data_IF_398003210488
#
_entry.id   IF_398003210488
#
_cell.length_a   1.000
_cell.length_b   1.000
_cell.length_c   1.000
_cell.angle_alpha   90.00
_cell.angle_beta   90.00
_cell.angle_gamma   90.00
#
_symmetry.space_group_name_H-M   'P 1'
#
loop_
_entity.id
_entity.type
_entity.pdbx_description
1 polymer ?
#
# COMPACT_ATOMS: atom_id res chain seq x y z
N UNK A 1 -10.96 -15.03 -13.49
CA UNK A 1 -10.08 -14.95 -11.88
C UNK A 1 -8.78 -14.72 -12.24
N UNK A 2 -8.28 -14.24 -13.24
CA UNK A 2 -6.71 -13.61 -13.31
C UNK A 2 -6.57 -12.24 -12.92
N UNK A 3 -7.68 -11.71 -12.59
CA UNK A 3 -8.21 -10.09 -12.54
C UNK A 3 -8.41 -9.61 -10.54
N UNK A 4 -8.67 -10.85 -9.89
CA UNK A 4 -8.25 -11.17 -8.71
C UNK A 4 -6.97 -11.03 -8.23
N UNK A 5 -6.64 -12.25 -9.08
CA UNK A 5 -5.16 -12.80 -8.63
C UNK A 5 -4.29 -11.75 -8.58
N UNK A 6 -4.13 -10.58 -10.05
CA UNK A 6 -3.93 -9.40 -10.32
C UNK A 6 -3.63 -8.02 -9.26
N UNK A 7 -5.21 -8.30 -8.48
CA UNK A 7 -5.23 -7.53 -7.66
C UNK A 7 -4.35 -7.46 -5.76
N UNK A 8 -4.78 -9.12 -5.98
CA UNK A 8 -3.90 -9.60 -5.16
C UNK A 8 -2.67 -9.56 -5.04
N UNK A 9 -2.12 -9.20 -6.07
CA UNK A 9 -0.52 -9.42 -5.92
C UNK A 9 -0.23 -7.68 -5.88
N UNK A 10 -1.08 -6.28 -6.14
CA UNK A 10 -0.93 -5.21 -6.07
C UNK A 10 -1.26 -4.90 -4.45
N UNK A 11 -2.55 -5.36 -4.00
CA UNK A 11 -2.63 -5.05 -2.98
C UNK A 11 -1.95 -6.27 -1.67
N UNK A 12 -1.15 -6.79 -1.93
CA UNK A 12 -0.91 -8.07 -0.97
C UNK A 12 0.39 -7.97 -0.98
N UNK A 13 1.48 -7.06 -0.49
CA UNK A 13 3.54 -7.09 -1.22
C UNK A 13 3.87 -8.77 0.10
N UNK A 14 2.86 -8.87 0.21
CA UNK A 14 3.59 -10.47 1.38
C UNK A 14 3.43 -11.45 0.41
N UNK A 15 2.57 -11.60 -1.03
CA UNK A 15 2.86 -12.79 -1.65
C UNK A 15 3.91 -12.60 -3.22
N UNK A 16 4.54 -10.83 -2.93
CA UNK A 16 5.83 -10.64 -3.24
C UNK A 16 6.83 -11.48 -2.63
N UNK A 17 6.75 -10.93 -1.15
CA UNK A 17 8.11 -11.38 -0.37
C UNK A 17 7.98 -12.90 -0.27
N UNK A 18 7.11 -13.70 -0.73
CA UNK A 18 7.06 -15.13 -0.66
C UNK A 18 7.95 -15.69 -1.82
N UNK A 19 8.58 -15.17 -2.63
CA UNK A 19 9.51 -15.48 -3.21
C UNK A 19 10.77 -15.53 -2.82
N UNK A 20 11.59 -16.98 -3.07
CA UNK A 20 12.51 -17.52 -2.21
C UNK A 20 13.64 -16.12 -2.35
N UNK A 21 13.99 -15.47 -3.74
CA UNK A 21 15.61 -15.14 -4.65
C UNK A 21 14.47 -14.01 -5.04
N UNK A 22 15.11 -12.99 -5.06
CA UNK A 22 14.64 -11.35 -5.97
C UNK A 22 15.27 -11.80 -7.12
N UNK A 23 16.10 -12.21 -7.10
CA UNK A 23 17.02 -12.43 -8.84
C UNK A 23 16.13 -13.31 -9.57
N UNK A 24 15.26 -14.29 -9.12
CA UNK A 24 14.37 -15.18 -9.56
C UNK A 24 12.91 -14.26 -10.24
N UNK A 25 12.70 -13.40 -9.50
CA UNK A 25 11.02 -12.44 -9.75
C UNK A 25 11.01 -12.03 -11.10
N UNK A 26 9.87 -12.31 -12.15
CA UNK A 26 9.63 -11.58 -13.23
C UNK A 26 10.64 -10.30 -12.90
N UNK A 27 10.38 -9.36 -13.74
CA UNK A 27 11.24 -8.16 -14.07
C UNK A 27 9.89 -7.00 -13.84
N UNK A 28 8.35 -7.81 -13.90
CA UNK A 28 7.33 -6.69 -13.05
C UNK A 28 7.04 -6.80 -12.11
N UNK A 29 7.08 -7.89 -11.36
CA UNK A 29 7.27 -8.07 -9.78
C UNK A 29 8.17 -7.45 -8.99
N UNK A 30 9.50 -7.58 -9.37
CA UNK A 30 10.46 -6.49 -8.93
C UNK A 30 10.14 -4.76 -8.94
N UNK A 31 9.52 -5.04 -10.39
CA UNK A 31 8.90 -3.38 -10.38
C UNK A 31 8.03 -2.87 -9.24
N UNK A 32 6.90 -3.99 -9.09
CA UNK A 32 5.99 -3.52 -8.13
C UNK A 32 6.91 -3.50 -6.93
N UNK A 33 7.13 -4.46 -6.51
CA UNK A 33 7.82 -4.51 -5.15
C UNK A 33 8.44 -2.85 -5.32
N UNK A 34 9.28 -2.68 -5.64
CA UNK A 34 9.88 -1.27 -5.73
C UNK A 34 9.19 -0.15 -5.29
N UNK A 35 8.05 -0.44 -6.39
CA UNK A 35 6.64 0.63 -6.25
C UNK A 35 6.19 0.84 -4.97
N UNK A 36 6.24 -0.22 -3.85
CA UNK A 36 5.78 -0.51 -3.12
C UNK A 36 6.04 -0.37 -1.83
N UNK A 37 7.65 0.19 -1.96
CA UNK A 37 8.55 0.50 -0.78
C UNK A 37 8.61 1.73 -1.29
N UNK A 38 8.81 2.22 -2.11
CA UNK A 38 8.52 3.63 -2.46
C UNK A 38 7.15 4.55 -1.64
N UNK A 39 6.03 3.93 -2.36
CA UNK A 39 5.00 4.47 -1.57
C UNK A 39 4.86 4.22 -0.41
N UNK A 40 5.15 3.08 0.58
CA UNK A 40 5.00 3.11 1.79
C UNK A 40 5.81 4.36 2.37
N UNK A 41 6.95 5.08 2.20
CA UNK A 41 7.39 5.67 2.32
C UNK A 41 6.61 6.94 2.41
N UNK A 42 5.84 7.37 1.15
CA UNK A 42 5.42 8.35 0.80
C UNK A 42 4.13 8.68 1.98
N UNK A 43 3.84 7.54 1.98
CA UNK A 43 2.64 6.96 2.86
C UNK A 43 3.02 7.40 4.66
N UNK A 44 4.09 7.31 5.07
CA UNK A 44 4.83 7.39 6.26
C UNK A 44 4.57 9.04 6.63
N UNK A 45 5.08 9.68 5.44
CA UNK A 45 5.44 10.91 5.28
C UNK A 45 4.43 12.00 5.68
N UNK A 46 3.44 11.65 4.55
CA UNK A 46 1.87 11.97 4.67
C UNK A 46 1.64 12.04 6.32
N UNK A 47 2.13 11.21 7.23
CA UNK A 47 1.60 11.24 8.92
C UNK A 47 2.45 11.52 9.69
N UNK A 48 3.19 11.96 8.83
CA UNK A 48 5.00 13.27 9.81
C UNK A 48 5.46 11.52 10.27
N UNK A 49 5.42 10.69 9.63
CA UNK A 49 6.25 9.43 10.04
C UNK A 49 7.22 9.17 8.79
N UNK A 50 7.78 8.55 9.67
CA UNK A 50 9.53 7.49 8.91
C UNK A 50 9.31 6.22 9.41
N UNK A 51 10.21 5.35 8.66
CA UNK A 51 10.93 3.95 8.94
C UNK A 51 12.39 4.06 9.04
N UNK A 52 12.19 2.86 10.60
CA UNK A 52 14.07 2.78 10.76
C UNK A 52 14.21 1.84 11.05
N UNK A 53 15.16 1.64 11.37
CA UNK A 53 15.59 0.46 12.20
C UNK A 53 15.57 0.36 13.84
N UNK A 54 14.58 -0.59 14.12
CA UNK A 54 13.74 -0.91 15.32
C UNK A 54 15.55 -1.22 16.24
N UNK A 55 16.31 -1.47 16.29
CA UNK A 55 17.60 -1.97 16.86
C UNK A 55 18.32 -0.53 17.02
N UNK A 56 18.11 0.53 15.70
CA UNK A 56 18.80 2.01 16.37
C UNK A 56 18.20 2.73 17.33
N UNK A 57 17.16 2.80 17.57
CA UNK A 57 16.00 2.90 18.48
C UNK A 57 15.58 2.23 19.44
N UNK A 58 15.56 1.62 20.55
CA UNK A 58 15.10 -0.27 21.35
C UNK A 58 14.48 0.96 21.99
N UNK A 59 14.34 1.87 22.70
CA UNK A 59 13.75 2.87 23.69
C UNK A 59 12.58 3.68 23.04
N UNK A 60 12.60 4.02 21.80
CA UNK A 60 11.72 4.67 21.29
C UNK A 60 10.03 3.78 20.92
N UNK A 61 9.21 4.96 20.98
CA UNK A 61 7.93 4.40 21.04
C UNK A 61 7.76 4.05 19.77
N UNK A 62 7.19 3.36 18.82
CA UNK A 62 6.48 2.81 17.47
C UNK A 62 5.23 3.63 17.64
N UNK A 63 5.10 4.76 16.45
CA UNK A 63 4.08 5.15 15.91
C UNK A 63 2.81 3.99 15.40
N UNK A 64 1.66 4.14 16.30
CA UNK A 64 0.65 3.40 15.88
C UNK A 64 -0.06 3.84 14.72
N UNK A 65 -0.51 3.20 13.64
CA UNK A 65 -1.17 4.11 12.53
C UNK A 65 -2.55 4.09 13.45
N UNK A 66 -3.46 5.59 13.15
CA UNK A 66 -4.76 5.62 13.68
C UNK A 66 -5.92 4.85 13.12
N UNK A 67 -7.15 4.80 13.08
CA UNK A 67 -8.06 4.64 11.94
C UNK A 67 -8.47 5.64 11.59
N UNK A 68 -8.05 7.07 11.58
CA UNK A 68 -8.10 8.10 11.04
C UNK A 68 -6.85 8.62 9.56
N UNK A 69 -5.97 7.91 10.66
CA UNK A 69 -4.91 7.79 9.34
C UNK A 69 -4.82 6.89 8.60
N UNK A 70 -5.07 5.83 8.81
CA UNK A 70 -5.37 4.89 7.60
C UNK A 70 -6.80 4.75 6.60
N UNK A 71 -7.59 6.12 6.94
CA UNK A 71 -8.57 6.66 6.59
C UNK A 71 -7.87 7.13 5.02
N UNK A 72 -7.29 8.34 6.08
CA UNK A 72 -6.35 9.30 5.08
C UNK A 72 -5.43 8.33 3.90
N UNK A 73 -4.56 7.42 4.30
CA UNK A 73 -3.89 6.74 3.79
C UNK A 73 -5.00 6.03 2.46
N UNK A 74 -5.76 5.36 3.03
CA UNK A 74 -6.31 4.14 2.47
C UNK A 74 -7.01 5.47 1.06
N UNK A 75 -7.39 6.36 1.04
CA UNK A 75 -7.84 7.76 0.09
C UNK A 75 -6.43 7.40 -1.06
N UNK A 76 -5.07 8.12 -0.26
CA UNK A 76 -4.30 7.80 -1.41
C UNK A 76 -3.43 6.54 -2.02
N UNK A 77 -4.06 5.62 -1.58
CA UNK A 77 -3.84 4.61 -1.84
C UNK A 77 -4.24 4.26 -3.37
N UNK A 78 -5.73 4.56 -2.79
CA UNK A 78 -6.76 4.69 -3.96
C UNK A 78 -6.60 5.70 -5.25
N UNK A 79 -5.90 6.57 -4.77
CA UNK A 79 -5.55 7.80 -5.63
C UNK A 79 -4.53 6.99 -6.57
N UNK A 80 -3.52 6.67 -6.15
CA UNK A 80 -2.22 5.93 -6.94
C UNK A 80 -2.81 4.89 -7.90
N UNK A 81 -3.34 3.64 -7.23
CA UNK A 81 -4.21 2.73 -8.19
C UNK A 81 -5.15 3.63 -8.92
N UNK A 82 -5.73 4.58 -9.10
CA UNK A 82 -6.51 4.65 -10.41
C UNK A 82 -5.19 5.26 -11.14
N UNK A 83 -4.47 6.44 -10.76
CA UNK A 83 -3.72 6.99 -11.78
C UNK A 83 -2.77 5.95 -12.50
N UNK A 84 -2.11 5.00 -11.72
CA UNK A 84 -1.81 3.68 -12.65
C UNK A 84 -2.42 3.44 -13.56
N UNK A 85 -3.57 2.92 -13.30
CA UNK A 85 -4.72 2.00 -14.48
C UNK A 85 -5.26 3.04 -15.53
N UNK A 86 -5.35 4.76 -14.80
CA UNK A 86 -5.52 5.22 -15.94
C UNK A 86 -4.39 5.43 -16.75
N UNK A 87 -3.08 5.50 -16.63
CA UNK A 87 -2.06 5.25 -17.45
C UNK A 87 -1.75 4.35 -18.10
N UNK A 88 -2.28 3.44 -17.97
CA UNK A 88 -2.18 1.66 -18.75
C UNK A 88 -3.58 1.91 -19.38
N UNK A 89 -4.22 2.84 -19.90
CA UNK A 89 -5.25 2.73 -20.89
C UNK A 89 -6.47 1.68 -20.12
N UNK A 90 -6.91 1.58 -18.74
CA UNK A 90 -7.79 1.21 -18.21
C UNK A 90 -8.86 2.35 -18.46
N UNK A 91 -10.20 1.92 -18.30
CA UNK A 91 -11.78 2.71 -18.56
C UNK A 91 -12.41 2.49 -17.42
N UNK A 92 -13.29 3.37 -17.23
CA UNK A 92 -14.36 2.95 -16.42
C UNK A 92 -15.28 1.86 -17.23
N UNK A 93 -16.28 0.89 -16.48
CA UNK A 93 -16.95 0.63 -17.11
C UNK A 93 -17.85 -0.16 -15.82
N UNK A 94 -19.25 -0.22 -16.16
CA UNK A 94 -20.12 -1.15 -15.17
C UNK A 94 -19.45 -2.41 -14.75
N UNK A 95 -18.58 -3.12 -15.52
CA UNK A 95 -18.22 -4.47 -15.34
C UNK A 95 -17.32 -4.46 -15.40
N UNK A 96 -16.33 -5.70 -14.45
CA UNK A 96 -14.73 -5.29 -14.94
C UNK A 96 -14.53 -6.80 -15.92
N UNK A 97 -13.82 -5.71 -16.90
CA UNK A 97 -12.87 -6.43 -18.53
C UNK A 97 -11.40 -6.75 -18.42
N UNK A 98 -11.19 -7.64 -18.03
CA UNK A 98 -9.23 -7.22 -17.86
C UNK A 98 -9.10 -7.30 -19.41
N UNK A 99 -9.30 -8.36 -19.84
CA UNK A 99 -8.95 -7.98 -21.67
C UNK A 99 -9.62 -6.46 -22.34
N UNK A 100 -10.25 -5.67 -22.11
CA UNK A 100 -10.87 -4.67 -22.55
C UNK A 100 -10.15 -3.81 -21.90
N UNK A 101 -9.63 -3.66 -20.45
CA UNK A 101 -8.86 -2.51 -19.35
C UNK A 101 -10.75 -2.44 -19.01
N UNK A 102 -11.45 -2.47 -18.44
CA UNK A 102 -12.25 -2.08 -17.80
C UNK A 102 -12.51 -2.62 -16.46
N UNK A 103 -12.86 -1.35 -15.67
CA UNK A 103 -13.29 -1.77 -14.19
C UNK A 103 -14.24 -1.00 -13.42
N UNK A 104 -15.12 -1.07 -12.78
CA UNK A 104 -16.02 -0.05 -12.03
C UNK A 104 -15.35 0.43 -10.95
N UNK A 105 -13.78 0.24 -10.58
CA UNK A 105 -13.50 0.79 -9.23
C UNK A 105 -13.29 2.31 -9.76
N UNK A 106 -12.97 2.65 -11.26
CA UNK A 106 -11.73 4.03 -11.66
C UNK A 106 -12.99 5.26 -11.36
N UNK A 107 -13.57 5.15 -10.09
CA UNK A 107 -14.48 6.25 -9.58
C UNK A 107 -13.49 7.25 -8.00
N UNK A 108 -14.05 7.99 -7.68
CA UNK A 108 -13.30 8.52 -6.45
C UNK A 108 -13.61 7.48 -5.19
N UNK A 109 -12.85 7.56 -4.25
CA UNK A 109 -12.95 7.04 -3.15
C UNK A 109 -14.43 6.56 -2.65
N UNK A 110 -14.68 7.95 -2.13
CA UNK A 110 -15.86 8.11 -1.79
C UNK A 110 -17.04 7.05 -2.03
N UNK A 111 -16.83 7.23 -3.42
CA UNK A 111 -18.08 6.13 -4.25
C UNK A 111 -17.78 4.92 -4.28
N UNK A 112 -16.75 4.61 -3.69
CA UNK A 112 -16.77 2.83 -3.65
C UNK A 112 -17.57 2.12 -2.43
N UNK A 113 -17.63 1.23 -2.77
CA UNK A 113 -18.49 0.27 -1.35
C UNK A 113 -17.66 0.06 0.00
N UNK A 114 -18.29 -0.11 1.14
CA UNK A 114 -17.26 -0.05 1.98
C UNK A 114 -16.20 -1.27 1.67
N UNK A 115 -16.52 -2.48 1.29
CA UNK A 115 -15.93 -3.53 1.21
C UNK A 115 -15.01 -3.76 0.22
N UNK A 116 -14.58 -2.52 -0.79
CA UNK A 116 -14.26 -2.00 -1.77
C UNK A 116 -13.02 -1.39 -0.72
N UNK A 117 -13.19 0.05 -0.25
CA UNK A 117 -12.26 0.36 0.25
C UNK A 117 -11.60 -0.11 1.61
N UNK A 118 -12.44 -1.26 2.05
CA UNK A 118 -11.76 -2.01 3.14
C UNK A 118 -9.91 -2.48 2.59
N UNK A 119 -10.30 -3.14 1.51
CA UNK A 119 -9.00 -3.04 0.31
C UNK A 119 -7.68 -2.42 0.70
N UNK A 120 -8.13 -1.50 0.57
CA UNK A 120 -7.23 -0.09 0.51
C UNK A 120 -6.78 0.11 1.68
N UNK A 121 -7.70 0.35 2.84
CA UNK A 121 -7.31 0.14 4.40
C UNK A 121 -6.37 -0.89 4.53
N UNK A 122 -7.28 -2.38 4.36
CA UNK A 122 -5.85 -3.62 5.20
C UNK A 122 -4.99 -3.24 4.09
N UNK A 123 -4.51 -2.81 3.04
CA UNK A 123 -2.98 -2.38 2.66
C UNK A 123 -2.62 -2.11 3.73
N UNK A 124 -2.82 -0.53 4.48
CA UNK A 124 -2.34 0.06 4.96
C UNK A 124 -2.27 -0.01 6.45
N UNK A 125 -3.52 -1.05 6.57
CA UNK A 125 -3.10 -1.72 8.25
C UNK A 125 -1.98 -2.51 8.52
N UNK A 126 -1.59 -3.23 7.42
CA UNK A 126 -0.72 -4.05 7.48
C UNK A 126 1.03 -3.55 7.24
N UNK A 127 0.78 -2.21 6.53
CA UNK A 127 2.29 -1.46 6.45
C UNK A 127 3.30 -1.95 8.07
N UNK A 128 2.68 -1.55 9.50
CA UNK A 128 3.16 -2.05 10.43
C UNK A 128 4.00 -2.94 10.73
N UNK A 129 3.26 -4.62 9.94
CA UNK A 129 3.66 -6.09 10.36
C UNK A 129 4.77 -5.77 9.03
N UNK A 130 4.27 -5.51 8.14
CA UNK A 130 5.35 -5.84 6.35
C UNK A 130 7.12 -5.09 7.27
N UNK A 131 6.93 -3.71 8.14
CA UNK A 131 8.11 -3.20 7.81
C UNK A 131 8.32 -3.78 9.42
N UNK A 132 8.01 -4.41 10.41
CA UNK A 132 8.54 -5.19 11.32
C UNK A 132 9.34 -6.29 11.13
N UNK A 133 8.37 -6.82 10.10
CA UNK A 133 9.45 -8.13 9.68
C UNK A 133 10.49 -8.18 9.22
N UNK A 134 10.70 -7.54 8.81
CA UNK A 134 12.37 -6.93 8.20
C UNK A 134 12.96 -6.56 9.24
N UNK A 135 12.62 -5.89 10.48
CA UNK A 135 13.27 -4.86 11.48
C UNK A 135 13.09 -3.33 11.31
N UNK A 136 12.22 -3.21 10.79
CA UNK A 136 12.07 -1.48 10.88
C UNK A 136 10.56 -0.94 11.52
N UNK A 137 10.82 0.00 12.35
CA UNK A 137 9.80 0.33 12.88
C UNK A 137 9.48 1.59 12.20
N UNK A 138 7.91 2.41 12.82
CA UNK A 138 7.24 3.68 12.23
C UNK A 138 7.35 4.68 13.56
N UNK A 139 8.19 5.46 12.87
CA UNK A 139 8.34 6.58 14.31
C UNK A 139 7.84 7.89 13.86
N UNK A 140 7.28 8.75 14.67
CA UNK A 140 6.99 10.27 14.40
C UNK A 140 8.23 10.86 14.37
N UNK A 141 8.22 11.90 13.46
CA UNK A 141 9.24 12.66 13.32
C UNK A 141 9.16 13.73 14.42
N UNK A 142 8.48 14.26 14.56
CA UNK A 142 8.25 14.99 15.71
C UNK A 142 7.72 14.41 17.37
N UNK A 143 7.79 13.21 17.79
CA UNK A 143 7.01 12.26 18.24
C UNK A 143 8.03 12.88 20.13
N UNK A 144 9.04 13.14 20.07
CA UNK A 144 9.40 13.28 21.45
C UNK A 144 9.25 14.86 21.96
N UNK A 145 8.73 15.54 20.88
CA UNK A 145 8.22 17.02 20.75
C UNK A 145 7.11 17.20 22.11
N UNK A 146 6.07 16.23 21.76
CA UNK A 146 4.93 16.60 21.88
C UNK A 146 4.97 16.39 23.71
N UNK A 147 6.29 15.75 24.05
CA UNK A 147 5.48 15.22 25.53
C UNK A 147 5.53 16.39 26.41
#
# INVERSE_FOLDING_TARGET
HADYNEQQLLRNPEVVLEYPDWDDLPDSLKYSNIRQAQTISDKLHIIGCYAAPIEDRPSAVQHDISEAEVELLARYEHSLWMEERLRNGWVFAPEKDTTRKETPYLVPYDDLTEDIKDLDRDTIRNIPALLNAIGLGIYHALGRVVS
#
